data_IF_532313581611
#
_entry.id   IF_532313581611
#
_cell.length_a   1.000
_cell.length_b   1.000
_cell.length_c   1.000
_cell.angle_alpha   90.00
_cell.angle_beta   90.00
_cell.angle_gamma   90.00
#
_symmetry.space_group_name_H-M   'P 1'
#
loop_
_entity.id
_entity.type
_entity.pdbx_description
1 polymer ?
#
# COMPACT_ATOMS: atom_id res chain seq x y z
N UNK A 1 -42.76 -8.67 8.63
CA UNK A 1 -41.59 -9.38 8.22
C UNK A 1 -40.54 -8.33 7.31
N UNK A 2 -39.90 -7.54 7.23
CA UNK A 2 -39.00 -7.83 6.36
C UNK A 2 -37.90 -7.82 6.06
N UNK A 3 -37.45 -8.89 5.09
CA UNK A 3 -35.99 -9.80 4.84
C UNK A 3 -35.37 -8.07 4.91
N UNK A 4 -34.42 -7.36 5.55
CA UNK A 4 -32.87 -7.08 5.34
C UNK A 4 -32.56 -7.89 4.15
N UNK A 5 -32.29 -7.08 2.87
CA UNK A 5 -31.62 -7.28 2.28
C UNK A 5 -29.63 -7.51 2.94
N UNK A 6 -28.94 -8.48 2.98
CA UNK A 6 -27.89 -8.46 3.24
C UNK A 6 -27.57 -8.23 2.17
N UNK A 7 -26.35 -6.43 2.95
CA UNK A 7 -25.43 -5.82 1.87
C UNK A 7 -24.68 -7.14 1.73
N UNK A 8 -23.74 -6.82 0.58
CA UNK A 8 -22.88 -8.05 -0.30
C UNK A 8 -21.77 -7.75 1.21
N UNK A 9 -21.43 -8.64 1.97
CA UNK A 9 -20.65 -8.87 3.14
C UNK A 9 -19.37 -7.92 2.31
N UNK A 10 -18.50 -6.87 2.64
CA UNK A 10 -17.51 -6.50 2.63
C UNK A 10 -16.24 -7.37 2.23
N UNK A 11 -15.83 -7.82 1.27
CA UNK A 11 -14.77 -8.49 1.18
C UNK A 11 -13.48 -8.31 1.42
N UNK A 12 -13.51 -6.96 1.48
CA UNK A 12 -12.31 -6.03 1.97
C UNK A 12 -12.47 -6.08 3.53
N UNK A 13 -10.94 -6.82 4.74
CA UNK A 13 -11.10 -5.88 5.87
C UNK A 13 -9.96 -4.59 5.76
N UNK A 14 -9.47 -4.26 4.98
CA UNK A 14 -8.70 -2.94 4.87
C UNK A 14 -7.94 -2.99 3.84
N UNK A 15 -8.28 -1.20 3.07
CA UNK A 15 -7.50 -0.45 2.27
C UNK A 15 -6.29 0.29 2.89
N UNK A 16 -5.17 -0.33 2.25
CA UNK A 16 -3.77 0.35 2.13
C UNK A 16 -3.30 1.13 0.96
N UNK A 17 -2.95 2.48 0.73
CA UNK A 17 -2.08 2.87 -0.25
C UNK A 17 -0.73 2.59 -0.05
N UNK A 18 0.56 1.79 -0.56
CA UNK A 18 1.69 1.90 -0.24
C UNK A 18 2.56 2.09 -1.18
N UNK A 19 3.66 3.01 -0.65
CA UNK A 19 4.74 3.93 -1.36
C UNK A 19 5.73 3.13 -0.77
N UNK A 20 6.82 3.06 -1.88
CA UNK A 20 7.81 2.31 -1.53
C UNK A 20 9.48 2.19 -2.44
N UNK A 21 10.49 1.55 -2.20
CA UNK A 21 11.02 1.05 -3.34
C UNK A 21 12.36 2.31 -3.35
N UNK A 22 12.31 3.16 -2.54
CA UNK A 22 13.60 3.63 -1.93
C UNK A 22 14.64 2.86 -0.71
N UNK A 23 15.58 2.65 -1.71
CA UNK A 23 17.08 1.89 -1.38
C UNK A 23 17.59 2.91 -0.81
N UNK A 24 18.65 1.94 0.17
CA UNK A 24 19.73 3.30 0.96
C UNK A 24 20.78 2.74 1.09
N UNK A 25 22.03 2.86 1.57
CA UNK A 25 22.86 2.28 2.00
C UNK A 25 23.20 2.24 3.95
N UNK A 26 22.97 1.55 4.38
CA UNK A 26 22.53 1.41 6.16
C UNK A 26 23.80 2.34 6.49
N UNK A 27 25.28 2.02 5.89
CA UNK A 27 26.48 3.07 6.39
C UNK A 27 26.36 4.62 5.97
N UNK A 28 25.31 4.66 4.99
CA UNK A 28 25.36 6.29 4.76
C UNK A 28 24.32 7.37 5.60
N UNK A 29 23.65 6.35 6.63
CA UNK A 29 22.50 6.83 7.58
C UNK A 29 23.40 7.72 8.53
N UNK A 30 23.11 8.95 9.09
CA UNK A 30 24.01 10.03 10.06
C UNK A 30 24.24 9.15 11.21
N UNK A 31 23.48 8.27 12.02
CA UNK A 31 24.05 7.19 13.04
C UNK A 31 25.07 6.00 13.15
N UNK A 32 25.31 6.17 11.37
CA UNK A 32 26.51 5.29 11.56
C UNK A 32 27.50 5.46 11.69
N UNK A 33 28.43 4.89 12.91
CA UNK A 33 29.77 5.51 12.98
C UNK A 33 30.55 4.40 12.58
N UNK A 34 31.50 4.94 11.34
CA UNK A 34 32.87 4.19 11.04
C UNK A 34 33.54 4.09 11.96
N UNK A 35 34.05 2.55 11.96
CA UNK A 35 35.43 1.81 12.84
C UNK A 35 34.34 1.76 14.34
N UNK A 36 33.50 2.42 14.32
CA UNK A 36 32.57 1.38 15.78
C UNK A 36 31.02 0.67 15.67
N UNK A 37 30.49 0.55 13.90
CA UNK A 37 29.75 -0.05 13.94
C UNK A 37 30.35 -0.97 12.44
N UNK A 38 29.61 -1.84 12.98
CA UNK A 38 29.64 -3.14 11.54
C UNK A 38 28.43 -3.15 10.40
N UNK A 39 28.86 -3.30 9.22
CA UNK A 39 27.57 -3.31 8.20
C UNK A 39 27.20 -4.35 8.57
N UNK A 40 25.76 -5.13 8.93
CA UNK A 40 25.06 -6.33 8.87
C UNK A 40 25.33 -7.02 7.74
N UNK A 41 25.56 -8.63 8.07
CA UNK A 41 25.28 -9.81 7.22
C UNK A 41 24.36 -10.81 7.52
N UNK A 42 22.99 -10.48 8.09
CA UNK A 42 22.07 -10.97 7.78
C UNK A 42 20.84 -10.20 8.74
N UNK A 43 19.58 -10.36 8.20
CA UNK A 43 18.56 -9.53 8.93
C UNK A 43 17.89 -10.40 10.51
N UNK A 44 18.08 -9.51 11.45
CA UNK A 44 17.23 -10.59 12.48
C UNK A 44 17.13 -8.94 13.15
N UNK A 45 16.48 -9.81 14.60
CA UNK A 45 15.76 -8.31 15.80
C UNK A 45 16.96 -7.89 16.26
N UNK A 46 18.01 -8.67 16.13
CA UNK A 46 19.41 -7.53 16.47
C UNK A 46 19.71 -6.50 15.89
N UNK A 47 19.89 -7.00 14.37
CA UNK A 47 20.39 -6.17 13.43
C UNK A 47 19.11 -4.78 12.64
N UNK A 48 18.10 -5.12 13.04
CA UNK A 48 16.55 -4.13 13.05
C UNK A 48 16.61 -3.45 14.18
N UNK A 49 17.04 -3.30 15.49
CA UNK A 49 17.20 -2.33 16.81
C UNK A 49 18.26 -1.89 16.41
N UNK A 50 19.22 -2.39 15.30
CA UNK A 50 19.95 -1.76 15.23
C UNK A 50 20.21 -0.72 14.25
N UNK A 51 19.83 -1.06 13.31
CA UNK A 51 18.90 -0.63 11.90
C UNK A 51 18.12 1.09 12.63
N UNK A 52 16.97 0.67 13.56
CA UNK A 52 16.07 1.79 14.30
C UNK A 52 17.01 2.82 14.89
N UNK A 53 18.34 2.49 15.45
CA UNK A 53 19.20 3.40 16.51
C UNK A 53 19.59 4.32 15.33
N UNK A 54 20.22 3.88 14.10
CA UNK A 54 21.00 4.55 13.20
C UNK A 54 20.45 5.44 11.59
N UNK A 55 19.03 4.91 11.65
CA UNK A 55 18.19 5.63 11.12
C UNK A 55 17.26 6.79 11.80
N UNK A 56 17.45 6.84 13.02
CA UNK A 56 16.61 7.77 13.82
C UNK A 56 16.64 9.22 13.69
N UNK A 57 17.58 9.94 13.51
CA UNK A 57 17.57 11.03 13.35
C UNK A 57 16.85 11.36 11.90
N UNK A 58 17.15 10.98 10.54
CA UNK A 58 16.49 10.96 9.65
C UNK A 58 14.98 10.91 9.39
N UNK A 59 14.82 9.56 9.90
CA UNK A 59 13.17 9.17 10.21
C UNK A 59 12.75 10.13 11.05
N UNK A 60 13.55 11.01 12.25
CA UNK A 60 12.59 11.77 13.36
C UNK A 60 12.32 13.12 12.08
N UNK A 61 13.50 13.37 11.37
CA UNK A 61 13.35 14.90 11.05
C UNK A 61 12.17 14.51 10.05
N UNK A 62 12.21 13.32 8.83
CA UNK A 62 11.61 13.46 7.97
C UNK A 62 10.16 13.43 8.50
N UNK A 63 9.44 12.71 9.42
CA UNK A 63 8.44 12.49 10.17
C UNK A 63 7.95 13.76 11.25
N UNK A 64 8.35 14.75 11.36
CA UNK A 64 8.06 16.01 11.65
C UNK A 64 7.73 16.77 10.71
N UNK A 65 8.49 17.06 9.44
CA UNK A 65 8.48 17.31 8.43
C UNK A 65 6.56 17.17 7.92
N UNK A 66 6.74 15.63 7.78
CA UNK A 66 5.22 15.68 7.11
C UNK A 66 4.12 15.98 8.08
N UNK A 67 4.35 15.73 9.41
CA UNK A 67 3.43 16.20 11.11
C UNK A 67 3.33 17.94 10.48
N UNK A 68 3.94 18.61 10.36
CA UNK A 68 3.91 20.50 10.32
C UNK A 68 3.71 20.17 8.72
N UNK A 69 3.73 19.56 8.02
CA UNK A 69 3.08 19.94 6.44
C UNK A 69 1.33 19.64 6.46
N UNK A 70 1.03 18.01 7.22
CA UNK A 70 -0.31 17.74 7.22
C UNK A 70 -0.79 18.53 7.97
N UNK A 71 -0.25 19.44 9.09
CA UNK A 71 -1.42 20.44 10.26
C UNK A 71 -1.26 21.69 9.30
N UNK A 72 -0.26 21.84 8.33
CA UNK A 72 -0.37 23.36 7.79
C UNK A 72 -1.59 23.22 6.90
N UNK A 73 -1.20 21.93 5.78
CA UNK A 73 -1.89 21.75 4.48
C UNK A 73 -3.09 21.48 4.71
N UNK A 74 -3.78 20.71 6.18
CA UNK A 74 -5.02 20.09 5.92
C UNK A 74 -5.68 20.68 7.56
N UNK A 75 -4.83 21.87 7.90
CA UNK A 75 -5.75 22.61 9.15
C UNK A 75 -6.16 22.03 10.19
N UNK A 76 -5.21 20.82 10.26
CA UNK A 76 -5.40 20.40 11.53
C UNK A 76 -4.62 21.11 13.51
N UNK A 77 -5.54 21.11 14.04
CA UNK A 77 -5.09 21.76 15.44
C UNK A 77 -4.56 19.97 15.94
N UNK A 78 -3.90 20.61 17.18
CA UNK A 78 -2.98 19.45 17.79
C UNK A 78 -3.40 18.45 18.67
N UNK A 79 -4.79 18.68 18.55
CA UNK A 79 -5.79 17.33 19.33
C UNK A 79 -6.12 16.20 18.14
N UNK A 80 -5.74 16.87 16.64
CA UNK A 80 -6.89 15.76 15.60
C UNK A 80 -5.72 15.14 14.94
N UNK A 81 -4.42 15.29 15.42
CA UNK A 81 -2.81 14.84 14.91
C UNK A 81 -1.96 14.58 16.08
N UNK A 82 -1.35 13.47 15.69
CA UNK A 82 -0.36 12.90 16.81
C UNK A 82 0.64 11.90 15.92
N UNK A 83 1.95 12.55 16.51
CA UNK A 83 3.24 11.99 15.84
C UNK A 83 3.67 10.76 16.68
N UNK A 84 3.98 9.69 16.48
CA UNK A 84 4.91 8.54 17.14
C UNK A 84 5.80 8.25 16.81
N UNK A 85 7.25 8.12 17.32
CA UNK A 85 8.49 7.89 15.96
C UNK A 85 9.16 6.58 17.91
N UNK A 86 9.09 5.47 16.80
CA UNK A 86 9.54 4.64 17.50
C UNK A 86 10.84 3.55 16.87
N UNK A 87 11.77 3.20 17.28
CA UNK A 87 12.62 2.04 16.86
C UNK A 87 12.76 2.77 15.08
N UNK A 88 12.55 1.95 13.71
CA UNK A 88 12.73 2.02 12.80
C UNK A 88 11.72 2.78 11.80
N UNK A 89 10.68 3.06 12.85
CA UNK A 89 9.09 3.41 12.36
C UNK A 89 8.36 4.75 12.74
N UNK A 90 7.49 5.39 12.42
CA UNK A 90 7.08 6.35 12.60
C UNK A 90 5.29 6.18 12.19
N UNK A 91 4.62 6.59 13.02
CA UNK A 91 3.20 6.84 12.67
C UNK A 91 2.39 8.14 13.06
N UNK A 92 1.56 9.07 11.79
CA UNK A 92 1.08 10.11 12.28
C UNK A 92 -0.51 9.85 11.92
N UNK A 93 -1.06 10.03 13.04
CA UNK A 93 -2.20 9.37 13.09
C UNK A 93 -2.91 10.89 12.89
N UNK A 94 -3.77 10.93 12.33
CA UNK A 94 -5.03 12.04 11.82
C UNK A 94 -6.40 11.76 12.44
N UNK A 95 -7.31 12.05 12.72
CA UNK A 95 -8.78 11.62 12.88
C UNK A 95 -9.34 11.67 11.12
N UNK A 96 -8.57 11.05 10.57
CA UNK A 96 -9.17 10.61 8.92
C UNK A 96 -8.25 9.79 7.97
N UNK A 97 -6.78 9.78 8.92
CA UNK A 97 -5.99 9.04 8.23
C UNK A 97 -5.03 8.03 8.98
N UNK A 98 -4.36 7.51 9.09
CA UNK A 98 -3.22 7.24 9.16
C UNK A 98 -1.82 6.58 8.05
N UNK A 99 -1.08 7.74 8.56
CA UNK A 99 0.39 7.44 7.67
C UNK A 99 1.99 7.13 8.65
N UNK A 100 2.38 6.00 8.16
CA UNK A 100 3.15 5.62 8.54
C UNK A 100 4.69 5.50 7.66
N UNK A 101 5.59 5.73 7.97
CA UNK A 101 6.99 5.69 7.49
C UNK A 101 7.99 4.51 8.31
N UNK A 102 8.63 3.27 7.67
CA UNK A 102 8.88 2.55 8.22
C UNK A 102 10.62 2.57 7.15
N UNK A 103 11.94 1.76 7.99
CA UNK A 103 13.01 1.55 7.40
C UNK A 103 12.97 0.09 7.92
N UNK A 104 13.81 -0.73 6.98
CA UNK A 104 13.75 -2.47 7.27
C UNK A 104 14.95 -2.92 6.40
N UNK A 105 16.04 -3.89 7.01
CA UNK A 105 17.24 -4.64 6.65
C UNK A 105 16.52 -5.29 4.75
N UNK A 106 16.90 -5.07 3.74
CA UNK A 106 16.95 -5.98 3.14
C UNK A 106 18.05 -7.22 3.56
N UNK A 107 16.65 -8.21 3.34
CA UNK A 107 16.88 -10.11 3.27
C UNK A 107 17.79 -10.45 2.07
N UNK A 108 17.79 -9.64 1.12
CA UNK A 108 18.81 -9.90 0.33
C UNK A 108 20.47 -9.40 0.36
N UNK A 109 20.17 -8.34 0.38
CA UNK A 109 21.50 -7.43 1.07
C UNK A 109 21.08 -6.83 2.29
N UNK A 110 21.92 -7.44 3.63
CA UNK A 110 21.71 -6.64 4.80
C UNK A 110 22.62 -5.40 5.20
N UNK A 111 23.30 -4.71 4.15
CA UNK A 111 24.15 -3.49 4.11
C UNK A 111 22.94 -2.62 3.42
N UNK A 112 21.79 -2.48 2.96
CA UNK A 112 20.82 -1.97 2.56
C UNK A 112 19.93 -1.81 3.38
N UNK A 113 18.94 -0.89 3.65
CA UNK A 113 17.55 -0.62 3.96
C UNK A 113 16.55 -0.24 2.81
N UNK A 114 15.41 -0.75 2.92
CA UNK A 114 14.01 -0.24 2.05
C UNK A 114 13.65 0.56 3.05
N UNK A 115 13.03 2.17 2.43
CA UNK A 115 12.17 2.73 2.92
C UNK A 115 10.54 2.54 2.50
N UNK A 116 9.65 2.55 3.22
CA UNK A 116 8.25 2.13 3.10
C UNK A 116 7.63 2.79 3.57
N UNK A 117 6.61 3.26 2.87
CA UNK A 117 4.95 4.67 3.11
C UNK A 117 4.26 3.66 3.14
N UNK A 118 3.29 4.15 4.39
CA UNK A 118 1.72 3.32 4.03
C UNK A 118 0.68 4.22 4.41
N UNK A 119 -0.02 4.65 3.67
CA UNK A 119 -1.32 5.53 4.26
C UNK A 119 -2.40 4.41 4.45
N UNK A 120 -2.90 4.54 5.66
CA UNK A 120 -4.44 3.33 5.50
C UNK A 120 -5.98 3.92 6.34
N UNK A 121 -6.59 3.90 6.91
CA UNK A 121 -7.78 4.14 7.54
C UNK A 121 -8.05 5.98 6.69
N UNK A 122 -8.13 6.02 5.73
CA UNK A 122 -8.03 6.74 4.63
C UNK A 122 -9.72 6.91 4.36
N UNK A 123 -10.36 7.99 5.24
CA UNK A 123 -12.09 8.37 4.95
C UNK A 123 -12.04 8.87 3.31
N UNK A 124 -13.19 8.57 2.53
CA UNK A 124 -13.35 8.92 1.38
C UNK A 124 -13.50 10.33 0.74
N UNK A 125 -13.68 11.39 1.68
CA UNK A 125 -14.10 12.56 2.05
C UNK A 125 -12.55 13.36 1.64
N UNK A 126 -11.26 12.95 2.04
CA UNK A 126 -10.09 13.59 1.77
C UNK A 126 -9.67 13.23 0.02
N UNK A 127 -10.60 12.39 -0.09
CA UNK A 127 -10.19 11.88 -1.45
C UNK A 127 -10.40 13.02 -2.45
N UNK A 128 -9.49 13.58 -3.66
CA UNK A 128 -9.37 14.96 -4.57
C UNK A 128 -9.33 16.28 -3.32
N UNK A 129 -9.54 16.48 -1.88
CA UNK A 129 -9.13 17.82 -1.57
C UNK A 129 -7.77 18.34 -1.39
N UNK A 130 -7.48 19.34 -2.37
CA UNK A 130 -6.44 20.18 -2.86
C UNK A 130 -5.01 19.81 -1.83
N UNK A 131 -5.49 20.08 -0.71
CA UNK A 131 -4.17 20.05 0.12
C UNK A 131 -3.69 18.79 0.47
N UNK A 132 -4.92 17.58 0.38
CA UNK A 132 -4.91 16.31 0.61
C UNK A 132 -3.61 15.98 -0.45
N UNK A 133 -4.17 16.22 -1.77
CA UNK A 133 -3.30 15.54 -3.29
C UNK A 133 -1.92 16.37 -2.66
N UNK A 134 -2.04 17.53 -2.68
CA UNK A 134 -0.41 18.20 -2.71
C UNK A 134 0.50 17.28 -1.79
N UNK A 135 -0.21 16.90 -0.39
CA UNK A 135 0.50 16.54 0.27
C UNK A 135 1.01 15.14 0.06
N UNK A 136 0.31 14.44 -0.44
CA UNK A 136 0.68 13.04 -1.14
C UNK A 136 0.67 13.18 -2.45
N UNK A 137 1.12 13.98 -3.37
CA UNK A 137 1.34 13.65 -4.32
C UNK A 137 2.98 12.61 -4.55
N UNK A 138 2.52 11.68 -5.82
CA UNK A 138 3.43 11.16 -6.20
C UNK A 138 4.24 9.92 -5.15
N UNK A 139 3.76 9.87 -3.82
CA UNK A 139 3.95 8.92 -2.94
C UNK A 139 3.96 7.88 -2.53
N UNK A 140 3.33 7.18 -3.94
CA UNK A 140 2.09 5.62 -3.64
C UNK A 140 2.11 4.95 -5.12
N UNK A 141 2.33 4.06 -5.08
CA UNK A 141 2.34 3.42 -6.46
C UNK A 141 1.72 1.69 -6.23
N UNK A 142 1.14 1.54 -5.38
CA UNK A 142 0.42 0.74 -5.30
C UNK A 142 -1.02 1.23 -4.11
N UNK A 143 -1.75 0.37 -4.58
CA UNK A 143 -3.19 0.01 -3.42
C UNK A 143 -3.67 -1.17 -3.74
N UNK A 144 -3.34 -1.76 -1.68
CA UNK A 144 -3.73 -3.31 -1.37
C UNK A 144 -4.81 -2.61 -0.63
N UNK A 145 -5.34 -4.38 -1.08
CA UNK A 145 -6.83 -4.75 -0.59
C UNK A 145 -6.76 -5.66 0.42
N UNK A 146 -6.34 -5.42 1.70
CA UNK A 146 -6.56 -7.37 2.16
C UNK A 146 -8.15 -8.23 2.43
N UNK A 147 -7.90 -9.16 2.28
CA UNK A 147 -9.41 -9.53 1.86
C UNK A 147 -9.82 -10.73 3.50
N UNK A 148 -11.37 -9.84 4.23
CA UNK A 148 -11.65 -10.48 4.84
C UNK A 148 -11.84 -12.58 5.02
N UNK A 149 -12.12 -12.94 4.10
CA UNK A 149 -12.03 -14.60 3.78
C UNK A 149 -11.15 -15.07 3.01
N UNK A 150 -11.06 -14.31 2.11
CA UNK A 150 -9.71 -14.41 0.79
C UNK A 150 -10.85 -14.87 0.06
N UNK A 151 -10.02 -15.70 -1.40
CA UNK A 151 -10.94 -15.82 -2.69
C UNK A 151 -9.80 -17.08 -3.25
N UNK A 152 -10.51 -17.60 -4.08
CA UNK A 152 -9.43 -19.25 -5.03
C UNK A 152 -9.22 -18.42 -5.60
N UNK A 153 -7.83 -18.21 -5.79
CA UNK A 153 -7.32 -17.97 -7.37
C UNK A 153 -7.47 -18.46 -8.08
N UNK A 154 -7.89 -19.80 -8.10
CA UNK A 154 -8.19 -20.86 -9.27
C UNK A 154 -9.47 -20.50 -9.96
N UNK A 155 -10.29 -19.78 -9.28
CA UNK A 155 -11.57 -19.09 -9.37
C UNK A 155 -11.85 -17.83 -10.21
N UNK A 156 -11.07 -17.16 -9.95
CA UNK A 156 -10.61 -15.92 -10.19
C UNK A 156 -9.88 -16.03 -11.88
N UNK A 157 -9.28 -17.09 -12.00
CA UNK A 157 -8.35 -17.44 -13.64
C UNK A 157 -9.24 -18.10 -14.38
N UNK A 158 -10.62 -19.14 -13.87
CA UNK A 158 -11.36 -19.56 -14.69
C UNK A 158 -12.35 -18.63 -14.96
N UNK A 159 -12.61 -17.45 -13.84
CA UNK A 159 -13.59 -16.16 -14.48
C UNK A 159 -13.03 -15.51 -15.23
N UNK A 160 -11.66 -15.07 -15.40
CA UNK A 160 -11.54 -14.23 -16.85
C UNK A 160 -11.08 -15.63 -17.84
N UNK A 161 -10.68 -16.75 -17.49
CA UNK A 161 -10.27 -17.68 -19.16
C UNK A 161 -12.13 -17.51 -19.57
N UNK A 162 -13.23 -17.58 -18.84
CA UNK A 162 -14.46 -17.75 -19.63
C UNK A 162 -14.84 -16.53 -20.01
N UNK A 163 -14.69 -15.51 -19.92
CA UNK A 163 -14.43 -14.24 -20.55
C UNK A 163 -14.07 -14.41 -21.95
N UNK A 164 -13.17 -15.36 -22.33
CA UNK A 164 -12.41 -15.31 -24.09
C UNK A 164 -12.26 -13.70 -24.08
N UNK A 165 -11.61 -13.12 -23.50
CA UNK A 165 -11.42 -11.50 -23.60
C UNK A 165 -12.11 -10.54 -23.93
N UNK A 166 -13.82 -10.92 -23.92
CA UNK A 166 -14.77 -9.81 -24.41
C UNK A 166 -14.96 -9.15 -23.38
N UNK A 167 -14.23 -8.65 -22.28
CA UNK A 167 -13.84 -7.45 -21.12
C UNK A 167 -12.42 -6.98 -21.19
N UNK A 168 -11.46 -7.71 -22.29
CA UNK A 168 -10.49 -6.39 -22.27
C UNK A 168 -9.54 -7.20 -21.17
N UNK A 169 -9.96 -8.29 -19.78
CA UNK A 169 -9.07 -8.89 -18.97
C UNK A 169 -8.40 -10.21 -19.79
N UNK A 170 -7.00 -9.65 -19.22
CA UNK A 170 -5.74 -10.87 -19.32
C UNK A 170 -5.19 -11.15 -18.08
N UNK A 171 -5.10 -12.57 -17.91
CA UNK A 171 -4.68 -13.22 -16.47
C UNK A 171 -3.50 -13.64 -16.79
N UNK A 172 -2.57 -13.94 -16.33
CA UNK A 172 -1.37 -14.78 -16.05
C UNK A 172 -0.77 -15.58 -14.76
N UNK A 173 -0.29 -16.44 -14.60
CA UNK A 173 -0.21 -17.45 -13.57
C UNK A 173 0.64 -18.41 -13.47
N UNK A 174 1.08 -18.64 -12.28
CA UNK A 174 2.19 -20.48 -12.41
C UNK A 174 1.21 -21.20 -12.38
N UNK A 175 2.07 -22.74 -12.65
CA UNK A 175 1.42 -23.72 -13.05
C UNK A 175 0.37 -24.46 -11.54
N UNK A 176 1.06 -23.83 -10.50
CA UNK A 176 0.17 -24.17 -9.45
C UNK A 176 -0.74 -23.05 -8.76
N UNK A 177 -1.18 -21.92 -9.72
CA UNK A 177 -2.25 -20.94 -9.31
C UNK A 177 -2.02 -20.74 -8.21
N UNK A 178 -0.62 -20.62 -7.67
CA UNK A 178 -0.42 -19.97 -6.20
C UNK A 178 -0.91 -18.67 -5.90
N UNK A 179 -0.96 -17.81 -7.46
CA UNK A 179 -1.01 -15.85 -7.32
C UNK A 179 -1.76 -15.75 -8.63
N UNK A 180 -2.36 -14.86 -8.95
CA UNK A 180 -2.48 -14.52 -10.35
C UNK A 180 -1.94 -13.06 -10.58
N UNK A 181 -2.04 -12.16 -12.04
CA UNK A 181 -1.70 -11.34 -12.55
C UNK A 181 -2.58 -10.80 -13.61
N UNK A 182 -3.67 -10.03 -13.57
CA UNK A 182 -4.47 -9.61 -14.26
C UNK A 182 -4.65 -8.44 -14.93
N UNK A 183 -4.32 -8.26 -16.05
CA UNK A 183 -4.57 -6.76 -16.40
C UNK A 183 -5.71 -6.81 -17.18
N UNK A 184 -6.13 -4.89 -17.10
CA UNK A 184 -7.29 -4.57 -18.08
C UNK A 184 -7.03 -3.39 -18.84
N UNK A 185 -7.44 -3.66 -20.08
CA UNK A 185 -7.11 -2.98 -21.61
C UNK A 185 -7.85 -1.66 -20.77
N UNK A 186 -6.38 -0.51 -21.37
CA UNK A 186 -7.06 0.68 -21.08
C UNK A 186 -6.44 1.15 -19.75
N UNK A 187 -5.92 0.50 -18.80
CA UNK A 187 -5.47 0.84 -17.41
C UNK A 187 -3.97 0.53 -17.01
N UNK A 188 -3.16 1.30 -17.10
CA UNK A 188 -1.68 1.30 -16.84
C UNK A 188 -1.46 0.84 -15.28
N UNK A 189 -1.90 -0.44 -15.02
CA UNK A 189 -1.94 -1.01 -13.70
C UNK A 189 -1.77 -2.51 -14.18
N UNK A 190 -1.01 -3.29 -13.05
CA UNK A 190 -1.40 -4.66 -12.78
C UNK A 190 -1.70 -5.53 -11.39
N UNK A 191 -3.23 -6.10 -11.25
CA UNK A 191 -3.98 -6.80 -10.83
C UNK A 191 -3.30 -8.13 -9.73
N UNK A 192 -2.67 -7.77 -8.64
CA UNK A 192 -2.08 -9.10 -8.16
C UNK A 192 -2.86 -9.82 -7.21
N UNK A 193 -2.92 -11.08 -7.46
CA UNK A 193 -4.22 -11.84 -6.48
C UNK A 193 -3.29 -12.72 -5.75
N UNK A 194 -3.03 -12.84 -4.47
CA UNK A 194 -2.81 -14.26 -3.82
C UNK A 194 -3.43 -14.70 -3.05
N UNK A 195 -5.00 -14.71 -3.17
CA UNK A 195 -5.72 -15.66 -2.54
C UNK A 195 -6.40 -14.88 -0.83
N UNK A 196 -5.32 -14.27 -0.61
CA UNK A 196 -5.56 -13.24 0.80
C UNK A 196 -5.52 -11.65 0.52
N UNK A 197 -4.96 -11.43 -0.30
CA UNK A 197 -5.17 -9.97 -0.75
C UNK A 197 -5.22 -9.55 -1.94
N UNK A 198 -5.33 -8.42 -2.91
CA UNK A 198 -5.28 -8.15 -3.72
C UNK A 198 -5.23 -6.68 -4.35
N UNK A 199 -3.92 -6.38 -5.03
CA UNK A 199 -2.94 -5.31 -5.20
C UNK A 199 -2.95 -4.78 -6.60
N UNK A 200 -3.45 -3.50 -6.44
CA UNK A 200 -3.06 -2.67 -7.86
C UNK A 200 -1.88 -2.23 -7.92
N UNK A 201 -0.89 -2.71 -8.34
CA UNK A 201 0.42 -1.86 -8.72
C UNK A 201 0.46 -0.72 -9.87
N UNK A 202 0.80 -0.01 -9.60
CA UNK A 202 1.32 1.30 -10.48
C UNK A 202 2.90 1.56 -10.91
N UNK A 203 2.94 1.99 -12.56
CA UNK A 203 4.31 1.65 -12.74
C UNK A 203 4.99 2.84 -12.65
N UNK A 204 4.39 3.99 -11.73
CA UNK A 204 5.19 4.85 -11.32
C UNK A 204 3.87 5.14 -9.92
N UNK A 205 4.85 5.72 -9.26
CA UNK A 205 4.26 6.52 -7.95
C UNK A 205 3.19 7.80 -8.79
N UNK A 206 2.07 7.76 -7.61
CA UNK A 206 1.00 8.94 -8.05
C UNK A 206 0.42 9.37 -6.86
N UNK A 207 -0.74 10.20 -6.82
CA UNK A 207 -1.17 10.79 -5.95
C UNK A 207 -2.86 10.10 -5.19
N UNK A 208 -3.02 10.03 -3.90
CA UNK A 208 -4.40 9.33 -3.87
C UNK A 208 -5.85 9.40 -4.76
N UNK A 209 -6.03 10.72 -5.76
CA UNK A 209 -6.83 10.59 -6.50
C UNK A 209 -7.09 9.44 -7.57
N UNK A 210 -5.71 9.79 -8.58
CA UNK A 210 -5.11 9.32 -9.32
C UNK A 210 -5.32 7.88 -8.98
N UNK A 211 -4.77 7.31 -7.86
CA UNK A 211 -4.60 5.84 -7.22
C UNK A 211 -6.47 5.24 -7.62
N UNK A 212 -7.23 5.63 -6.86
CA UNK A 212 -8.52 5.30 -6.57
C UNK A 212 -9.29 5.72 -7.88
N UNK A 213 -9.08 6.55 -8.81
CA UNK A 213 -9.23 6.57 -10.28
C UNK A 213 -9.45 5.62 -11.28
N UNK A 214 -8.03 4.93 -10.87
CA UNK A 214 -7.33 3.83 -11.85
C UNK A 214 -8.10 2.13 -11.62
N UNK A 215 -8.09 2.46 -9.72
CA UNK A 215 -9.23 1.52 -8.72
C UNK A 215 -10.43 1.42 -9.52
N UNK A 216 -11.17 2.86 -10.07
CA UNK A 216 -12.50 2.93 -10.40
C UNK A 216 -12.73 1.83 -11.37
N UNK A 217 -11.47 2.07 -12.78
CA UNK A 217 -11.63 1.53 -14.16
C UNK A 217 -11.48 0.21 -13.96
N UNK A 218 -10.82 -0.51 -13.04
CA UNK A 218 -10.52 -2.06 -12.74
C UNK A 218 -12.04 -2.53 -12.07
N UNK A 219 -12.82 -2.12 -11.42
CA UNK A 219 -13.35 -1.85 -10.44
C UNK A 219 -14.85 -2.18 -11.40
N UNK A 220 -14.74 -1.08 -12.38
CA UNK A 220 -15.59 -1.59 -13.34
C UNK A 220 -15.71 -2.29 -14.56
N UNK A 221 -14.29 -2.52 -15.05
CA UNK A 221 -14.29 -4.06 -15.68
C UNK A 221 -14.81 -5.20 -15.31
N UNK A 222 -14.13 -5.19 -13.63
CA UNK A 222 -15.07 -6.82 -13.08
C UNK A 222 -16.28 -6.64 -13.10
N UNK A 223 -17.11 -5.56 -13.10
CA UNK A 223 -18.45 -5.23 -12.90
C UNK A 223 -19.22 -5.70 -13.77
N UNK A 224 -17.99 -4.78 -15.16
CA UNK A 224 -19.00 -5.56 -16.63
C UNK A 224 -18.78 -6.81 -16.60
N UNK A 225 -18.01 -7.57 -16.36
CA UNK A 225 -18.08 -9.19 -16.81
C UNK A 225 -19.34 -9.83 -16.30
N UNK A 226 -20.11 -9.54 -15.54
CA UNK A 226 -20.90 -10.30 -14.88
C UNK A 226 -20.92 -11.48 -14.07
N UNK A 227 -19.53 -11.86 -14.12
CA UNK A 227 -18.84 -12.90 -13.17
C UNK A 227 -19.18 -12.62 -11.74
N UNK A 228 -19.55 -13.21 -11.03
CA UNK A 228 -19.91 -13.27 -9.37
C UNK A 228 -18.80 -13.18 -8.90
N UNK A 229 -17.82 -13.76 -9.21
CA UNK A 229 -16.30 -14.25 -8.33
C UNK A 229 -15.95 -12.66 -8.59
N UNK A 230 -16.10 -12.41 -9.55
CA UNK A 230 -15.31 -10.93 -10.48
C UNK A 230 -15.76 -9.69 -9.66
N UNK A 231 -17.48 -9.32 -9.60
CA UNK A 231 -18.07 -8.45 -9.02
C UNK A 231 -17.58 -8.81 -7.84
N UNK A 232 -17.59 -9.73 -7.00
CA UNK A 232 -17.68 -9.67 -5.44
C UNK A 232 -16.27 -9.47 -4.84
N UNK A 233 -14.77 -9.64 -6.04
CA UNK A 233 -13.64 -8.93 -5.47
C UNK A 233 -13.80 -7.76 -5.20
N UNK A 234 -14.24 -7.03 -5.56
CA UNK A 234 -14.19 -5.49 -5.34
C UNK A 234 -15.61 -4.45 -5.34
N UNK A 235 -16.27 -5.69 -5.17
CA UNK A 235 -17.88 -4.72 -5.03
C UNK A 235 -18.45 -4.20 -3.60
#
# INVERSE_FOLDING_TARGET
>A
MAKNAEDPETYVAEVRLLGGGETGKLKLLSGFKKGRHSVPDAVNAATEAFLGKVCAEELTDESEEWFQRARSELGYKRKEITLEVAGSGSVLTAVDFVFEISYQLNNRDPGTYVKSKVLRQLTTERVGEAGFEELFAGQFNEINFDLTKGISVEAVIDAVEELDGATGLAVEYPSDCANCCLKVDGVDAEVHCDGTSLSMVFPRAGGPSELVEAFGLVRHAFVLSKDPVLAGLLG
#
